data_IF_039994721625
#
_entry.id   IF_039994721625
#
_cell.length_a   1.000
_cell.length_b   1.000
_cell.length_c   1.000
_cell.angle_alpha   90.00
_cell.angle_beta   90.00
_cell.angle_gamma   90.00
#
_symmetry.space_group_name_H-M   'P 1'
#
loop_
_entity.id
_entity.type
_entity.pdbx_description
1 polymer ?
#
# COMPACT_ATOMS: atom_id res chain seq x y z
N UNK A 1 -9.78 12.71 16.30
CA UNK A 1 -9.08 11.09 16.54
C UNK A 1 -9.29 10.70 18.04
N UNK A 2 -9.81 9.06 17.97
CA UNK A 2 -10.04 8.92 19.36
C UNK A 2 -10.78 7.25 18.85
N UNK A 3 -11.16 6.60 17.79
CA UNK A 3 -11.10 5.22 17.66
C UNK A 3 -10.95 4.09 17.87
N UNK A 4 -9.29 4.56 17.23
CA UNK A 4 -8.05 2.86 17.64
C UNK A 4 -7.78 2.30 18.94
N UNK A 5 -8.02 3.53 20.10
CA UNK A 5 -7.61 3.41 21.50
C UNK A 5 -8.54 2.70 22.27
N UNK A 6 -10.06 3.12 21.80
CA UNK A 6 -11.34 2.14 22.17
C UNK A 6 -11.52 1.23 21.82
N UNK A 7 -11.03 0.84 20.43
CA UNK A 7 -11.37 -0.60 19.61
C UNK A 7 -10.15 -1.63 20.67
N UNK A 8 -8.84 -0.99 20.80
CA UNK A 8 -7.73 -1.56 21.30
C UNK A 8 -8.11 -1.97 22.99
N UNK A 9 -8.81 -1.17 23.97
CA UNK A 9 -9.50 -1.41 25.22
C UNK A 9 -10.30 -2.41 25.14
N UNK A 10 -11.63 -2.25 24.18
CA UNK A 10 -12.79 -3.30 23.49
C UNK A 10 -11.91 -4.67 24.21
N UNK A 11 -11.16 -4.92 22.73
CA UNK A 11 -10.60 -5.93 22.65
C UNK A 11 -9.69 -6.80 23.73
N UNK A 12 -9.21 -5.52 24.90
CA UNK A 12 -8.60 -5.85 26.15
C UNK A 12 -9.10 -6.32 27.13
N UNK A 13 -10.66 -5.63 27.29
CA UNK A 13 -12.26 -6.11 27.86
C UNK A 13 -12.17 -7.57 27.62
N UNK A 14 -12.52 -7.51 26.64
CA UNK A 14 -13.06 -8.91 26.23
C UNK A 14 -11.99 -10.16 26.10
N UNK A 15 -10.94 -10.17 26.21
CA UNK A 15 -10.06 -10.37 26.14
C UNK A 15 -9.20 -11.04 28.16
N UNK A 16 -9.58 -10.18 28.93
CA UNK A 16 -9.83 -10.44 30.22
C UNK A 16 -11.24 -10.88 30.67
N UNK A 17 -12.17 -10.58 29.86
CA UNK A 17 -13.56 -11.20 30.58
C UNK A 17 -13.56 -12.99 29.70
N UNK A 18 -12.78 -13.01 28.86
CA UNK A 18 -12.48 -14.84 28.54
C UNK A 18 -11.61 -15.53 28.93
N UNK A 19 -10.71 -14.88 30.15
CA UNK A 19 -9.43 -15.35 30.34
C UNK A 19 -9.86 -16.92 31.45
N UNK A 20 -9.71 -17.83 30.86
CA UNK A 20 -9.04 -18.60 30.75
C UNK A 20 -7.52 -18.28 30.43
N UNK A 21 -6.47 -18.06 30.81
CA UNK A 21 -5.57 -17.08 31.24
C UNK A 21 -4.70 -17.97 29.48
N UNK A 22 -4.62 -16.54 28.89
CA UNK A 22 -4.08 -17.33 27.94
C UNK A 22 -2.36 -16.76 28.26
N UNK A 23 -1.52 -18.46 27.97
CA UNK A 23 -0.14 -18.24 28.15
C UNK A 23 0.63 -18.01 27.54
N UNK A 24 1.48 -17.68 27.45
CA UNK A 24 2.86 -16.77 26.75
C UNK A 24 2.37 -17.35 25.65
N UNK A 25 1.90 -18.72 25.11
CA UNK A 25 2.06 -19.80 24.13
C UNK A 25 0.80 -19.41 23.53
N UNK A 26 -0.33 -19.26 23.23
CA UNK A 26 -1.51 -19.25 22.91
C UNK A 26 -1.30 -17.49 22.52
N UNK A 27 -0.32 -16.28 23.29
CA UNK A 27 -0.39 -14.95 22.81
C UNK A 27 0.79 -15.01 21.85
N UNK A 28 1.86 -16.12 21.67
CA UNK A 28 2.99 -16.21 20.57
C UNK A 28 2.36 -17.09 19.39
N UNK A 29 1.20 -17.75 19.27
CA UNK A 29 0.25 -17.90 18.04
C UNK A 29 -0.32 -17.16 17.49
N UNK A 30 -1.10 -16.05 18.45
CA UNK A 30 -2.20 -14.88 18.16
C UNK A 30 -1.00 -13.98 17.12
N UNK A 31 -0.02 -13.47 18.05
CA UNK A 31 0.96 -12.76 17.00
C UNK A 31 1.72 -13.28 15.57
N UNK A 32 2.09 -14.44 15.43
CA UNK A 32 2.02 -15.04 14.20
C UNK A 32 1.14 -14.94 13.14
N UNK A 33 -0.33 -15.26 13.55
CA UNK A 33 -1.13 -15.16 13.10
C UNK A 33 -1.81 -13.59 12.37
N UNK A 34 -1.58 -12.84 13.15
CA UNK A 34 -1.94 -11.21 12.75
C UNK A 34 -0.28 -10.93 11.40
N UNK A 35 1.03 -10.99 12.24
CA UNK A 35 2.16 -11.31 10.88
C UNK A 35 1.81 -11.96 9.52
N UNK A 36 1.01 -13.27 9.71
CA UNK A 36 0.76 -13.75 8.59
C UNK A 36 -0.36 -13.07 7.75
N UNK A 37 -1.51 -12.33 8.20
CA UNK A 37 -2.16 -11.65 7.72
C UNK A 37 -2.21 -10.71 7.45
N UNK A 38 -0.92 -9.91 8.03
CA UNK A 38 -0.89 -8.69 7.42
C UNK A 38 -0.03 -9.09 6.16
N UNK A 39 1.35 -10.01 5.83
CA UNK A 39 1.65 -10.06 4.85
C UNK A 39 0.85 -10.79 3.88
N UNK A 40 0.23 -11.17 4.26
CA UNK A 40 -0.94 -12.36 3.18
C UNK A 40 -1.75 -11.20 2.11
N UNK A 41 -2.42 -9.87 3.34
CA UNK A 41 -3.16 -8.80 2.54
C UNK A 41 -2.48 -7.97 2.14
N UNK A 42 -1.28 -7.53 2.18
CA UNK A 42 -0.08 -6.91 1.89
C UNK A 42 0.12 -7.47 0.07
N UNK A 43 0.71 -8.75 0.51
CA UNK A 43 0.49 -9.22 -1.32
C UNK A 43 -0.50 -9.51 -1.80
N UNK A 44 -1.77 -9.42 -0.93
CA UNK A 44 -2.99 -9.29 -2.41
C UNK A 44 -3.10 -8.21 -2.71
N UNK A 45 -3.19 -6.89 -2.01
CA UNK A 45 -3.44 -5.78 -2.30
C UNK A 45 -2.02 -5.48 -3.86
N UNK A 46 -0.88 -5.51 -3.44
CA UNK A 46 0.15 -5.01 -4.28
C UNK A 46 -0.34 -6.25 -5.76
N UNK A 47 -0.77 -7.67 -5.88
CA UNK A 47 -1.47 -8.09 -6.84
C UNK A 47 -2.78 -7.13 -7.66
N UNK A 48 -3.71 -6.86 -6.94
CA UNK A 48 -4.48 -6.34 -6.92
C UNK A 48 -4.34 -4.51 -7.67
N UNK A 49 -3.42 -4.06 -7.18
CA UNK A 49 -2.88 -2.49 -7.65
C UNK A 49 -2.10 -3.27 -8.88
N UNK A 50 -1.39 -4.22 -9.00
CA UNK A 50 -0.28 -5.29 -10.30
C UNK A 50 -1.38 -5.44 -11.48
N UNK A 51 -2.29 -5.43 -11.29
CA UNK A 51 -4.21 -6.00 -12.12
C UNK A 51 -4.49 -4.89 -12.91
N UNK A 52 -4.11 -3.64 -11.80
CA UNK A 52 -4.96 -2.43 -12.21
C UNK A 52 -4.08 -1.88 -12.75
N UNK A 53 -3.08 -1.56 -13.11
CA UNK A 53 -1.48 -1.07 -13.91
C UNK A 53 -1.56 -2.11 -15.21
N UNK A 54 -1.75 -3.54 -15.28
CA UNK A 54 -2.01 -4.21 -16.44
C UNK A 54 -3.45 -3.50 -17.38
N UNK A 55 -4.49 -3.47 -16.37
CA UNK A 55 -5.19 -2.54 -17.31
C UNK A 55 -5.38 -1.60 -17.43
N UNK A 56 -4.92 -0.33 -16.98
CA UNK A 56 -4.88 0.63 -17.17
C UNK A 56 -3.66 0.59 -18.93
N UNK A 57 -2.60 0.39 -18.50
CA UNK A 57 -1.82 0.03 -19.78
C UNK A 57 -2.44 -0.55 -21.08
N UNK A 58 -3.46 -1.77 -20.90
CA UNK A 58 -3.89 -1.97 -22.30
C UNK A 58 -4.71 -0.94 -22.56
N UNK A 59 -5.51 0.28 -21.83
CA UNK A 59 -6.83 1.02 -22.36
C UNK A 59 -5.94 2.27 -22.39
N UNK A 60 -4.25 2.25 -22.51
CA UNK A 60 -3.82 3.78 -22.92
C UNK A 60 -3.34 3.51 -24.32
N UNK A 61 -3.07 2.00 -24.24
CA UNK A 61 -2.56 1.33 -25.39
C UNK A 61 -3.66 1.46 -26.64
N UNK A 62 -5.37 1.92 -25.87
CA UNK A 62 -6.00 1.65 -27.03
C UNK A 62 -6.56 3.14 -27.42
N UNK A 63 -6.33 3.96 -26.27
CA UNK A 63 -6.83 5.35 -26.59
C UNK A 63 -5.49 5.83 -27.37
N UNK A 64 -4.24 5.45 -27.23
CA UNK A 64 -3.36 5.99 -28.26
C UNK A 64 -3.39 6.13 -29.64
N UNK A 65 -4.37 5.20 -30.62
CA UNK A 65 -4.80 5.42 -31.21
C UNK A 65 -5.71 6.96 -31.90
N UNK A 66 -6.21 7.17 -30.81
CA UNK A 66 -7.46 8.07 -31.06
C UNK A 66 -7.55 9.41 -30.75
N UNK A 67 -6.40 9.76 -29.96
CA UNK A 67 -6.14 11.07 -29.04
C UNK A 67 -4.76 11.14 -29.22
N UNK A 68 -4.44 12.60 -28.63
CA UNK A 68 -3.27 13.15 -28.91
C UNK A 68 -1.65 12.42 -28.39
N UNK A 69 -1.44 11.97 -29.06
CA UNK A 69 -0.13 10.91 -29.14
C UNK A 69 0.93 11.26 -27.99
N UNK A 70 1.18 12.48 -27.94
CA UNK A 70 2.02 12.72 -26.62
C UNK A 70 2.14 13.07 -25.22
N UNK A 71 0.58 12.98 -25.04
CA UNK A 71 0.25 13.07 -23.80
C UNK A 71 -0.16 11.36 -23.32
N UNK A 72 -0.97 10.77 -24.40
CA UNK A 72 -0.97 9.42 -24.25
C UNK A 72 0.53 8.56 -23.99
N UNK A 73 1.62 9.01 -24.49
CA UNK A 73 3.14 8.06 -24.63
C UNK A 73 3.70 8.51 -23.25
N UNK A 74 3.30 9.79 -22.39
CA UNK A 74 4.07 10.19 -21.70
C UNK A 74 3.36 9.59 -20.12
N UNK A 75 1.92 9.19 -20.13
CA UNK A 75 1.10 8.72 -19.60
C UNK A 75 1.39 6.92 -19.44
N UNK A 76 1.36 6.84 -20.69
CA UNK A 76 2.12 5.21 -20.59
C UNK A 76 3.02 4.91 -20.22
N UNK A 77 4.04 6.10 -20.40
CA UNK A 77 5.68 5.94 -19.62
C UNK A 77 5.28 5.87 -18.05
N UNK A 78 5.00 6.77 -17.53
CA UNK A 78 4.49 7.03 -16.22
C UNK A 78 3.93 5.46 -15.39
N UNK A 79 3.07 5.32 -16.21
CA UNK A 79 1.83 3.95 -15.78
C UNK A 79 2.85 2.96 -15.60
N UNK A 80 3.76 2.78 -16.79
CA UNK A 80 4.64 1.84 -16.80
C UNK A 80 5.54 1.55 -15.81
N UNK A 81 6.24 2.69 -15.65
CA UNK A 81 7.55 3.02 -14.57
C UNK A 81 6.85 2.70 -12.83
N UNK A 82 5.69 3.23 -12.60
CA UNK A 82 4.67 2.97 -11.50
C UNK A 82 4.43 1.20 -11.48
N UNK A 83 4.20 0.75 -12.45
CA UNK A 83 4.19 -0.40 -11.80
C UNK A 83 5.85 -1.55 -11.90
N UNK A 84 6.80 -0.78 -13.07
CA UNK A 84 8.15 -1.83 -12.20
C UNK A 84 8.41 -1.01 -10.86
N UNK A 85 8.43 0.08 -10.51
CA UNK A 85 8.32 0.34 -9.02
C UNK A 85 8.04 -0.30 -7.75
N UNK A 86 6.66 -1.13 -8.74
CA UNK A 86 5.45 -1.76 -7.59
C UNK A 86 6.23 -3.31 -7.47
N UNK A 87 6.38 -3.87 -8.36
CA UNK A 87 6.86 -5.17 -8.79
C UNK A 87 8.69 -5.47 -8.75
N UNK A 88 9.37 -4.53 -9.18
CA UNK A 88 10.75 -4.88 -9.59
C UNK A 88 11.38 -3.82 -8.35
N UNK A 89 12.08 -4.67 -6.82
CA UNK A 89 12.72 -4.09 -6.05
C UNK A 89 14.17 -4.14 -6.56
N UNK A 90 14.48 -2.52 -7.53
CA UNK A 90 15.52 -2.32 -8.19
C UNK A 90 16.80 -1.48 -7.35
N UNK A 91 17.85 -1.50 -7.39
CA UNK A 91 18.85 -0.91 -6.94
C UNK A 91 18.80 0.61 -7.26
N UNK A 92 18.03 0.74 -8.77
CA UNK A 92 17.66 2.18 -8.87
C UNK A 92 16.32 2.73 -8.32
N UNK A 93 15.60 2.27 -8.00
CA UNK A 93 14.44 2.84 -7.23
C UNK A 93 14.19 4.20 -7.07
N UNK A 94 15.14 4.57 -6.55
CA UNK A 94 15.20 6.24 -6.02
C UNK A 94 15.09 6.81 -7.44
N UNK A 95 15.91 6.92 -8.54
CA UNK A 95 16.10 7.18 -10.07
C UNK A 95 14.82 7.17 -10.67
N UNK A 96 14.50 5.83 -10.63
CA UNK A 96 12.70 5.60 -11.10
C UNK A 96 11.75 6.38 -10.88
N UNK A 97 12.05 6.80 -9.88
CA UNK A 97 10.77 7.25 -8.71
C UNK A 97 10.98 8.84 -8.90
N UNK A 98 12.52 9.08 -9.12
CA UNK A 98 12.20 10.63 -9.16
C UNK A 98 11.74 10.60 -10.61
N UNK A 99 12.10 9.94 -12.05
CA UNK A 99 11.92 10.07 -12.97
C UNK A 99 10.35 9.99 -13.30
N UNK A 100 9.90 9.25 -12.64
CA UNK A 100 8.63 9.51 -12.25
C UNK A 100 7.70 10.44 -11.88
N UNK A 101 7.70 11.21 -10.86
CA UNK A 101 7.75 11.91 -10.04
C UNK A 101 7.50 13.10 -11.49
N UNK A 102 8.86 13.20 -12.08
CA UNK A 102 8.88 14.77 -13.38
C UNK A 102 7.78 14.32 -14.47
N UNK A 103 7.69 13.13 -14.74
CA UNK A 103 6.60 12.58 -15.43
C UNK A 103 5.35 13.19 -15.03
N UNK A 104 4.66 13.09 -13.76
CA UNK A 104 3.36 13.07 -13.26
C UNK A 104 3.66 14.50 -13.09
N UNK A 105 4.48 15.35 -12.89
CA UNK A 105 4.26 16.61 -12.84
C UNK A 105 3.90 17.53 -14.49
N UNK A 106 5.26 17.04 -15.49
CA UNK A 106 5.09 17.13 -17.07
C UNK A 106 3.39 17.29 -17.22
N UNK A 107 2.89 15.64 -16.59
CA UNK A 107 1.24 15.58 -17.28
C UNK A 107 0.56 16.16 -16.46
N UNK A 108 0.61 16.85 -15.19
CA UNK A 108 -0.17 17.45 -14.61
C UNK A 108 -0.42 19.17 -15.14
N UNK A 109 1.14 19.54 -15.41
CA UNK A 109 0.71 21.05 -16.26
C UNK A 109 0.32 20.26 -17.95
N UNK A 110 0.50 19.45 -18.46
CA UNK A 110 -0.58 19.38 -19.66
C UNK A 110 -1.91 19.60 -19.29
N UNK A 111 -2.11 18.67 -18.19
CA UNK A 111 -3.91 18.31 -17.97
C UNK A 111 -5.14 19.13 -17.61
N UNK A 112 -4.16 20.70 -17.05
CA UNK A 112 -4.27 21.44 -16.34
C UNK A 112 -4.75 22.27 -17.72
N UNK A 113 -3.79 22.73 -18.44
CA UNK A 113 -3.33 23.53 -19.71
C UNK A 113 -4.91 22.79 -20.40
N UNK A 114 -5.19 21.81 -20.70
CA UNK A 114 -6.06 21.00 -21.93
C UNK A 114 -7.16 20.70 -21.04
N UNK A 115 -7.41 20.98 -19.76
CA UNK A 115 -8.53 20.67 -18.83
C UNK A 115 -8.79 19.37 -19.07
N UNK A 116 -7.91 18.35 -19.06
CA UNK A 116 -8.36 17.33 -18.61
C UNK A 116 -7.76 16.17 -17.65
N UNK A 117 -9.04 16.99 -16.69
CA UNK A 117 -8.68 15.85 -15.47
C UNK A 117 -7.63 14.57 -15.07
N UNK A 118 -7.84 13.96 -15.98
CA UNK A 118 -7.91 12.64 -15.92
C UNK A 118 -6.20 12.12 -15.71
N UNK A 119 -6.05 12.63 -16.78
CA UNK A 119 -4.11 13.12 -16.71
C UNK A 119 -3.41 13.84 -15.87
N UNK A 120 -4.32 14.41 -14.95
CA UNK A 120 -3.59 14.67 -13.53
C UNK A 120 -3.80 14.18 -12.53
N UNK A 121 -5.21 13.79 -11.90
CA UNK A 121 -5.61 12.17 -10.95
C UNK A 121 -4.68 10.96 -11.45
N UNK A 122 -4.91 10.70 -12.35
CA UNK A 122 -4.49 9.17 -12.48
C UNK A 122 -2.88 9.26 -12.43
N UNK A 123 -1.91 9.77 -12.59
CA UNK A 123 -0.64 9.61 -12.30
C UNK A 123 -0.57 9.75 -10.86
N UNK A 124 -1.20 10.55 -10.10
CA UNK A 124 -0.24 10.92 -9.06
C UNK A 124 -1.30 9.30 -8.23
N UNK A 125 -2.72 9.13 -8.47
CA UNK A 125 -3.04 7.96 -8.04
C UNK A 125 -1.77 6.70 -8.06
N UNK A 126 -1.24 6.45 -8.77
CA UNK A 126 -0.42 5.80 -9.37
C UNK A 126 1.21 5.74 -8.44
N UNK A 127 1.59 6.43 -8.39
CA UNK A 127 2.56 7.04 -7.77
C UNK A 127 2.21 6.84 -6.26
N UNK A 128 1.35 6.91 -5.79
CA UNK A 128 0.91 7.43 -4.42
C UNK A 128 0.82 5.76 -3.44
N UNK A 129 -0.60 4.90 -4.38
CA UNK A 129 -0.93 3.87 -4.50
C UNK A 129 -0.04 3.19 -3.63
N UNK A 130 1.46 2.98 -4.37
CA UNK A 130 2.37 1.50 -3.81
C UNK A 130 2.53 1.89 -2.33
N UNK A 131 2.90 3.38 -2.04
CA UNK A 131 3.72 3.90 -0.98
C UNK A 131 2.59 3.95 -0.11
N UNK A 132 1.17 4.28 -0.11
CA UNK A 132 0.25 3.78 0.93
C UNK A 132 0.82 2.83 1.66
N UNK A 133 0.26 1.40 0.97
CA UNK A 133 -0.05 0.09 1.22
C UNK A 133 1.30 -0.32 1.79
N UNK A 134 2.76 0.25 1.48
CA UNK A 134 3.64 -0.30 1.77
C UNK A 134 3.92 0.23 3.12
N UNK A 135 3.28 1.85 3.23
CA UNK A 135 3.70 2.57 4.43
C UNK A 135 2.46 1.44 5.87
N UNK A 136 1.30 1.06 5.52
CA UNK A 136 0.22 0.26 5.85
C UNK A 136 1.32 -0.60 6.40
N UNK A 137 1.95 -1.40 5.93
CA UNK A 137 1.97 -2.85 5.93
C UNK A 137 3.09 -2.82 7.12
N UNK A 138 4.11 -1.79 6.70
CA UNK A 138 5.09 -1.21 7.99
C UNK A 138 4.55 -0.79 8.88
N UNK A 139 3.41 0.07 8.92
CA UNK A 139 2.64 0.55 10.17
C UNK A 139 2.33 -0.92 11.17
N UNK A 140 1.56 -1.43 10.41
CA UNK A 140 0.91 -2.99 11.10
C UNK A 140 1.98 -3.23 11.55
N UNK A 141 3.40 -3.59 10.65
CA UNK A 141 4.00 -4.68 11.53
C UNK A 141 5.06 -4.04 13.17
N UNK A 142 5.18 -2.49 12.82
CA UNK A 142 5.41 -2.08 14.02
C UNK A 142 4.57 -2.63 14.97
N UNK A 143 2.85 -2.23 14.76
CA UNK A 143 2.49 -2.57 16.03
C UNK A 143 2.32 -3.99 16.68
N UNK A 144 2.92 -4.57 15.59
CA UNK A 144 2.36 -6.49 15.89
C UNK A 144 4.12 -6.58 16.35
N UNK A 145 4.94 -5.97 16.23
CA UNK A 145 6.40 -5.90 17.37
C UNK A 145 6.19 -5.10 18.83
N UNK A 146 5.12 -3.99 18.79
CA UNK A 146 5.03 -3.89 19.77
C UNK A 146 4.36 -4.37 21.11
N UNK A 147 3.29 -5.18 20.04
CA UNK A 147 2.06 -6.19 20.82
C UNK A 147 2.80 -7.44 21.52
N UNK A 148 4.23 -7.90 20.34
CA UNK A 148 5.23 -9.27 21.01
C UNK A 148 6.16 -8.44 21.82
N UNK A 149 6.42 -7.02 22.15
CA UNK A 149 7.03 -6.67 23.61
C UNK A 149 6.05 -6.66 24.99
N UNK A 150 5.06 -6.55 24.63
CA UNK A 150 3.82 -6.78 25.89
C UNK A 150 3.42 -8.27 26.02
N UNK A 151 4.70 -9.03 25.54
CA UNK A 151 3.96 -10.81 26.09
C UNK A 151 4.10 -10.70 27.80
N UNK A 152 2.77 -11.07 28.38
CA UNK A 152 2.93 -11.06 30.18
C UNK A 152 2.77 -12.72 30.42
N UNK A 153 4.47 -12.90 31.58
CA UNK A 153 4.19 -14.82 31.41
C UNK A 153 3.72 -14.75 32.72
N UNK A 154 2.66 -14.98 33.08
CA UNK A 154 1.65 -15.32 34.51
C UNK A 154 2.40 -15.89 35.21
N UNK A 155 3.01 -15.52 36.09
CA UNK A 155 3.84 -16.48 37.45
C UNK A 155 2.77 -17.25 38.10
N UNK A 156 2.54 -18.48 37.91
CA UNK A 156 1.98 -19.30 39.03
C UNK A 156 1.40 -18.93 40.21
N UNK A 157 1.02 -18.30 41.00
CA UNK A 157 1.32 -18.37 42.58
C UNK A 157 0.25 -19.28 42.93
#
# INVERSE_FOLDING_TARGET
MTSSASRLRKLDKSIIEQSNLLDEDDQTEYINQLNTYNQTTYITYINYLSYLYILEIVLILLLVITASKLINILLLLSVTLSYILLKLKTDYDRIVQNVNYVMVLQLGILGVARHEFLYLVLPVFNITAPWVYKYWNNDFADQVDQLNRLKYKYKNV
#
